data_IF_485859301687
#
_entry.id   IF_485859301687
#
_cell.length_a   1.000
_cell.length_b   1.000
_cell.length_c   1.000
_cell.angle_alpha   90.00
_cell.angle_beta   90.00
_cell.angle_gamma   90.00
#
_symmetry.space_group_name_H-M   'P 1'
#
loop_
_entity.id
_entity.type
_entity.pdbx_description
1 polymer ?
#
# COMPACT_ATOMS: atom_id res chain seq x y z
N UNK A 1 -13.47 -26.52 -11.26
CA UNK A 1 -12.36 -26.34 -12.15
C UNK A 1 -12.03 -24.71 -12.13
N UNK A 2 -11.06 -24.75 -11.86
CA UNK A 2 -11.20 -22.56 -11.86
C UNK A 2 -10.30 -22.93 -13.71
N UNK A 3 -11.41 -22.01 -14.32
CA UNK A 3 -11.17 -22.29 -15.97
C UNK A 3 -9.73 -21.82 -16.31
N UNK A 4 -9.09 -20.58 -15.73
CA UNK A 4 -8.03 -19.94 -16.07
C UNK A 4 -7.18 -20.16 -15.26
N UNK A 5 -6.57 -20.98 -15.07
CA UNK A 5 -5.24 -21.84 -14.54
C UNK A 5 -3.71 -20.77 -14.62
N UNK A 6 -4.03 -20.72 -16.09
CA UNK A 6 -2.75 -20.28 -16.48
C UNK A 6 -2.69 -18.41 -16.26
N UNK A 7 -3.30 -17.99 -16.72
CA UNK A 7 -3.86 -16.40 -16.70
C UNK A 7 -3.85 -16.62 -15.18
N UNK A 8 -4.24 -16.87 -14.34
CA UNK A 8 -4.39 -17.20 -12.61
C UNK A 8 -3.04 -17.21 -12.08
N UNK A 9 -2.45 -17.75 -12.68
CA UNK A 9 -0.92 -18.23 -12.02
C UNK A 9 0.23 -16.96 -12.07
N UNK A 10 0.16 -16.20 -13.22
CA UNK A 10 0.46 -15.18 -13.90
C UNK A 10 -0.07 -13.83 -13.14
N UNK A 11 -1.43 -13.97 -12.99
CA UNK A 11 -2.06 -12.68 -12.29
C UNK A 11 -1.30 -12.43 -10.57
N UNK A 12 -1.40 -14.15 -10.21
CA UNK A 12 -1.03 -14.12 -8.95
C UNK A 12 0.63 -13.85 -8.62
N UNK A 13 1.87 -14.48 -9.61
CA UNK A 13 2.92 -14.12 -8.82
C UNK A 13 3.11 -12.35 -9.75
N UNK A 14 2.27 -12.01 -10.57
CA UNK A 14 2.83 -10.23 -11.14
C UNK A 14 2.25 -9.43 -10.02
N UNK A 15 1.10 -10.14 -8.87
CA UNK A 15 0.77 -10.00 -7.67
C UNK A 15 1.63 -9.77 -6.61
N UNK A 16 2.18 -10.77 -6.40
CA UNK A 16 2.86 -11.27 -5.21
C UNK A 16 4.60 -10.22 -5.33
N UNK A 17 4.95 -10.23 -7.16
CA UNK A 17 6.09 -9.38 -7.17
C UNK A 17 5.54 -8.08 -6.74
N UNK A 18 4.94 -7.43 -7.08
CA UNK A 18 4.52 -5.88 -6.80
C UNK A 18 4.05 -5.81 -5.29
N UNK A 19 3.20 -6.84 -4.65
CA UNK A 19 3.55 -6.27 -2.95
C UNK A 19 4.51 -6.50 -2.49
N UNK A 20 5.54 -7.35 -2.74
CA UNK A 20 6.97 -7.45 -2.00
C UNK A 20 7.90 -6.33 -2.45
N UNK A 21 8.08 -6.19 -4.03
CA UNK A 21 8.87 -4.84 -4.49
C UNK A 21 9.31 -3.74 -3.85
N UNK A 22 7.78 -3.03 -3.33
CA UNK A 22 7.50 -2.36 -2.38
C UNK A 22 7.86 -2.07 -1.08
N UNK A 23 7.57 -3.10 -0.82
CA UNK A 23 8.19 -2.85 0.88
C UNK A 23 9.78 -2.32 1.25
N UNK A 24 10.63 -2.87 0.27
CA UNK A 24 12.45 -2.36 1.06
C UNK A 24 12.63 -1.18 0.57
N UNK A 25 12.64 -0.50 -0.64
CA UNK A 25 12.34 1.08 -0.92
C UNK A 25 11.65 1.81 -0.23
N UNK A 26 10.36 1.08 0.56
CA UNK A 26 9.77 2.21 1.01
C UNK A 26 10.39 2.22 2.86
N UNK A 27 10.90 1.16 3.24
CA UNK A 27 11.20 1.07 4.66
C UNK A 27 12.45 1.65 4.61
N UNK A 28 13.26 1.80 3.68
CA UNK A 28 14.41 2.59 3.23
C UNK A 28 14.23 4.21 3.11
N UNK A 29 13.55 4.36 2.55
CA UNK A 29 12.63 5.83 2.33
C UNK A 29 12.60 6.15 3.80
N UNK A 30 11.50 5.75 4.43
CA UNK A 30 11.24 6.35 5.71
C UNK A 30 12.77 6.32 6.95
N UNK A 31 13.73 5.44 6.72
CA UNK A 31 14.74 5.46 7.67
C UNK A 31 15.35 7.09 7.05
N UNK A 32 15.63 6.99 5.72
CA UNK A 32 16.12 8.36 5.43
C UNK A 32 15.50 9.84 5.75
N UNK A 33 14.14 9.46 5.89
CA UNK A 33 13.29 10.65 6.01
C UNK A 33 13.52 11.04 7.41
N UNK A 34 14.32 10.38 8.51
CA UNK A 34 14.26 10.58 9.70
C UNK A 34 15.65 10.49 10.41
N UNK A 35 16.98 11.03 9.58
CA UNK A 35 18.36 10.52 10.08
C UNK A 35 18.41 10.49 11.33
N UNK A 36 17.72 11.74 11.98
CA UNK A 36 18.31 12.31 13.64
C UNK A 36 17.38 11.02 14.39
N UNK A 37 16.75 10.10 14.24
CA UNK A 37 15.90 8.91 14.37
C UNK A 37 15.25 7.80 14.09
N UNK A 38 16.36 7.14 13.06
CA UNK A 38 16.25 6.13 12.32
C UNK A 38 15.34 4.95 12.53
N UNK A 39 15.37 4.42 14.08
CA UNK A 39 14.96 3.31 15.21
C UNK A 39 13.41 3.72 15.50
N UNK A 40 13.24 4.85 15.79
CA UNK A 40 12.00 5.25 15.54
C UNK A 40 11.00 5.31 14.58
N UNK A 41 11.50 5.63 13.70
CA UNK A 41 11.09 5.46 11.85
C UNK A 41 10.91 4.19 11.76
N UNK A 42 11.50 3.32 11.69
CA UNK A 42 11.83 1.64 11.57
C UNK A 42 10.85 1.25 12.34
N UNK A 43 10.44 1.74 13.66
CA UNK A 43 9.38 1.04 14.42
C UNK A 43 8.17 1.87 14.05
N UNK A 44 7.39 2.95 13.41
CA UNK A 44 6.54 3.45 13.21
C UNK A 44 6.30 3.10 11.43
N UNK A 45 7.30 2.61 11.25
CA UNK A 45 6.95 2.53 9.54
C UNK A 45 6.42 0.43 9.72
N UNK A 46 7.33 0.13 10.40
CA UNK A 46 6.80 -1.26 11.02
C UNK A 46 4.98 -1.64 11.72
N UNK A 47 4.82 -0.54 12.47
CA UNK A 47 3.47 -0.46 13.34
C UNK A 47 2.43 0.06 12.21
N UNK A 48 2.31 0.84 11.42
CA UNK A 48 1.87 1.79 10.09
C UNK A 48 1.51 0.37 9.23
N UNK A 49 2.24 -0.76 8.92
CA UNK A 49 2.52 -1.79 8.05
C UNK A 49 0.99 -2.60 8.79
N UNK A 50 1.39 -3.13 9.78
CA UNK A 50 0.52 -4.23 11.07
C UNK A 50 -0.45 -3.33 10.88
N UNK A 51 -1.07 -1.85 10.98
CA UNK A 51 -2.34 -1.21 11.27
C UNK A 51 -3.28 -1.29 9.72
N UNK A 52 -2.12 -1.22 8.48
CA UNK A 52 -2.81 -1.44 7.36
C UNK A 52 -3.25 -3.25 7.28
N UNK A 53 -2.25 -4.03 7.55
CA UNK A 53 -2.65 -5.50 7.75
C UNK A 53 -4.28 -5.24 8.42
N UNK A 54 -4.32 -4.99 9.59
CA UNK A 54 -5.20 -5.16 10.23
C UNK A 54 -6.63 -4.83 9.71
N UNK A 55 -6.58 -3.30 9.40
CA UNK A 55 -7.46 -2.82 8.12
C UNK A 55 -8.41 -3.17 7.39
N UNK A 56 -6.96 -4.30 6.32
CA UNK A 56 -7.21 -4.68 5.39
C UNK A 56 -8.06 -5.86 5.62
N UNK A 57 -7.50 -6.84 6.74
CA UNK A 57 -8.27 -7.62 7.38
C UNK A 57 -9.57 -7.81 7.43
N UNK A 58 -10.03 -5.96 8.32
CA UNK A 58 -11.34 -5.77 8.62
C UNK A 58 -12.28 -5.74 7.60
N UNK A 59 -11.66 -4.65 6.43
CA UNK A 59 -12.38 -4.98 5.35
C UNK A 59 -12.41 -5.83 4.28
N UNK A 60 -11.54 -6.89 4.53
CA UNK A 60 -12.33 -8.21 3.51
C UNK A 60 -13.11 -8.73 3.99
N UNK A 61 -13.06 -8.84 5.92
CA UNK A 61 -13.92 -9.55 6.56
C UNK A 61 -15.06 -9.16 6.68
N UNK A 62 -15.68 -7.23 6.74
CA UNK A 62 -16.31 -6.60 6.57
C UNK A 62 -17.74 -7.25 5.25
N UNK A 63 -16.69 -6.97 3.59
CA UNK A 63 -17.01 -7.49 2.42
C UNK A 63 -17.84 -8.62 2.49
N UNK A 64 -16.80 -9.81 3.23
CA UNK A 64 -17.27 -11.35 2.90
C UNK A 64 -19.00 -11.13 3.94
N UNK A 65 -18.57 -10.61 5.27
CA UNK A 65 -20.03 -11.09 6.29
C UNK A 65 -21.09 -9.91 5.86
N UNK A 66 -20.81 -8.58 5.21
CA UNK A 66 -22.00 -8.64 3.86
C UNK A 66 -22.81 -9.09 2.80
N UNK A 67 -21.94 -10.27 2.77
CA UNK A 67 -22.92 -11.13 1.96
C UNK A 67 -22.09 -10.68 0.24
N UNK A 68 -21.42 -10.27 0.10
CA UNK A 68 -21.21 -10.01 -1.09
C UNK A 68 -20.09 -11.06 -2.16
N UNK A 69 -19.56 -11.70 -1.42
CA UNK A 69 -18.77 -12.47 -1.78
C UNK A 69 -17.14 -12.55 -2.02
N UNK A 70 -16.32 -13.72 -2.48
CA UNK A 70 -15.11 -13.35 -2.36
C UNK A 70 -14.27 -12.57 -3.60
N UNK A 71 -15.08 -12.62 -4.84
CA UNK A 71 -14.45 -11.38 -5.80
C UNK A 71 -14.60 -10.10 -5.59
N UNK A 72 -15.27 -9.73 -4.41
CA UNK A 72 -15.79 -8.55 -4.29
C UNK A 72 -14.79 -7.80 -3.41
N UNK A 73 -14.21 -8.92 -2.24
CA UNK A 73 -12.85 -8.59 -1.48
C UNK A 73 -11.73 -7.92 -2.64
N UNK A 74 -11.52 -8.46 -3.87
CA UNK A 74 -10.76 -8.13 -4.35
C UNK A 74 -11.10 -6.65 -5.15
N UNK A 75 -12.38 -6.08 -5.35
CA UNK A 75 -12.70 -4.83 -5.46
C UNK A 75 -12.74 -3.73 -4.38
N UNK A 76 -12.63 -4.19 -3.04
CA UNK A 76 -12.27 -3.44 -2.05
C UNK A 76 -11.09 -3.60 -1.35
N UNK A 77 -10.21 -3.98 -1.60
CA UNK A 77 -8.56 -4.17 -1.96
C UNK A 77 -8.16 -3.34 -2.99
N UNK A 78 -8.70 -3.07 -4.19
CA UNK A 78 -8.10 -2.32 -5.42
C UNK A 78 -8.87 -1.08 -5.01
N UNK A 79 -9.48 -0.80 -4.35
CA UNK A 79 -10.57 0.49 -3.85
C UNK A 79 -9.45 1.60 -2.97
N UNK A 80 -9.22 0.44 -1.74
CA UNK A 80 -7.98 0.82 -0.56
C UNK A 80 -6.95 1.23 -1.17
N UNK A 81 -6.37 0.62 -2.20
CA UNK A 81 -5.25 0.94 -2.95
C UNK A 81 -4.96 1.87 -3.58
N UNK A 82 -6.23 2.63 -4.48
CA UNK A 82 -6.25 3.67 -5.23
C UNK A 82 -6.49 4.43 -4.35
N UNK A 83 -6.82 4.53 -3.11
CA UNK A 83 -6.44 5.60 -2.32
C UNK A 83 -5.61 5.61 -1.86
N UNK A 84 -4.36 4.70 -1.14
CA UNK A 84 -3.12 5.05 -1.12
C UNK A 84 -2.57 5.87 -2.05
N UNK A 85 -2.71 5.41 -3.46
CA UNK A 85 -1.58 5.77 -4.66
C UNK A 85 -2.36 7.16 -4.62
N UNK A 86 -3.19 7.78 -4.31
CA UNK A 86 -3.68 9.12 -4.26
C UNK A 86 -3.15 10.25 -3.12
N UNK A 87 -3.20 9.34 -2.17
CA UNK A 87 -2.64 9.67 -1.08
C UNK A 87 -0.99 10.22 -1.19
N UNK A 88 -0.54 8.90 -1.99
CA UNK A 88 1.25 9.38 -2.49
C UNK A 88 1.67 10.40 -3.45
N UNK A 89 0.56 10.33 -4.32
CA UNK A 89 0.73 11.22 -5.43
C UNK A 89 0.51 13.04 -5.01
N UNK A 90 -0.77 13.16 -3.81
CA UNK A 90 -0.96 14.52 -2.94
C UNK A 90 0.33 14.80 -1.88
N UNK A 91 0.81 14.16 -1.98
CA UNK A 91 1.94 14.27 -0.39
C UNK A 91 3.58 14.41 -1.49
N UNK A 92 3.70 13.80 -2.59
CA UNK A 92 4.77 14.01 -3.77
C UNK A 92 4.28 15.45 -4.05
N UNK A 93 3.43 15.67 -4.61
CA UNK A 93 2.95 16.65 -4.97
C UNK A 93 3.47 18.54 -4.09
N UNK A 94 2.79 18.40 -2.81
CA UNK A 94 3.24 19.06 -1.41
C UNK A 94 4.54 19.21 -1.64
N UNK A 95 5.69 18.12 -1.27
CA UNK A 95 6.72 17.99 -0.99
C UNK A 95 7.43 18.92 -2.41
N UNK A 96 6.99 18.47 -3.65
CA UNK A 96 7.83 19.43 -4.77
C UNK A 96 7.36 20.98 -4.97
N UNK A 97 5.93 21.72 -4.02
CA UNK A 97 6.18 22.88 -4.22
C UNK A 97 7.19 23.62 -3.17
N UNK A 98 7.10 22.48 -2.23
CA UNK A 98 7.65 23.01 -0.99
C UNK A 98 9.45 23.44 -1.60
N UNK A 99 9.86 23.06 -2.33
CA UNK A 99 11.01 22.73 -2.83
C UNK A 99 11.65 23.81 -3.90
N UNK A 100 10.54 24.96 -4.28
CA UNK A 100 10.70 25.78 -5.46
C UNK A 100 10.00 27.38 -4.52
N UNK A 101 11.10 27.57 -4.05
CA UNK A 101 11.44 28.84 -3.14
C UNK A 101 10.86 29.84 -4.30
N UNK A 102 10.12 31.11 -4.14
CA UNK A 102 9.52 31.97 -4.86
C UNK A 102 10.96 32.73 -5.22
N UNK A 103 11.13 32.82 -6.35
CA UNK A 103 12.13 33.46 -7.40
C UNK A 103 11.77 35.37 -6.74
N UNK A 104 12.69 36.28 -6.69
CA UNK A 104 12.02 37.64 -6.37
C UNK A 104 11.48 37.98 -7.82
#
# INVERSE_FOLDING_TARGET
LMPFKGPTAVLVFLWGVASFALIPPLQVRVMHAAADAPNLASAMNIGAFNLGNAIGAALGGGVIAAGLGYPAVALAGAAASLLGLIAVIVSVRRERRRIVPDRP
#
